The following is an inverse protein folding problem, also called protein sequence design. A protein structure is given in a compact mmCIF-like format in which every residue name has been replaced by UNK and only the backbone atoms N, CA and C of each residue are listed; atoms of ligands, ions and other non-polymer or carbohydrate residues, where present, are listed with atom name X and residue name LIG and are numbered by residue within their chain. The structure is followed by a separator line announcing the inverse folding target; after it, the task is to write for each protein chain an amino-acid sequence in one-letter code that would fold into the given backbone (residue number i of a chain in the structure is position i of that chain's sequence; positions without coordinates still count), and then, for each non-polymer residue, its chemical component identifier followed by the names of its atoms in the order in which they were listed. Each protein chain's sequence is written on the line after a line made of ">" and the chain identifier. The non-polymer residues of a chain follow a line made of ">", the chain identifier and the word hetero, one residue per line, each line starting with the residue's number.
data_IF_098924155856
#
_entry.id   IF_098924155856
#
_cell.length_a   1.000
_cell.length_b   1.000
_cell.length_c   1.000
_cell.angle_alpha   90.00
_cell.angle_beta   90.00
_cell.angle_gamma   90.00
#
_symmetry.space_group_name_H-M   'P 1'
#
loop_
_entity.id
_entity.type
_entity.pdbx_description
1 polymer ?
#
# COMPACT_ATOMS: atom_id res chain seq x y z
N UNK A 1 14.61 -0.48 5.39
CA UNK A 1 14.34 -0.74 6.34
C UNK A 1 14.29 0.30 7.32
N UNK A 2 13.71 1.64 7.35
CA UNK A 2 13.50 2.58 8.15
C UNK A 2 12.23 2.14 9.08
N UNK A 3 12.72 1.48 10.22
CA UNK A 3 11.84 1.38 10.84
C UNK A 3 10.58 2.00 12.04
N UNK A 4 9.62 2.58 11.26
CA UNK A 4 8.95 3.62 11.93
C UNK A 4 8.42 3.36 13.20
N UNK A 5 8.77 4.41 13.93
CA UNK A 5 8.82 4.82 15.44
C UNK A 5 8.02 5.72 15.90
N UNK A 6 7.12 5.26 17.06
CA UNK A 6 5.78 5.76 17.27
C UNK A 6 6.87 6.43 18.82
N UNK A 7 6.02 8.13 19.50
CA UNK A 7 5.88 8.41 19.98
C UNK A 7 4.74 8.25 21.26
N UNK A 8 4.92 8.57 22.45
CA UNK A 8 4.05 7.92 23.16
C UNK A 8 2.27 8.88 23.19
N UNK A 9 2.53 9.74 22.30
CA UNK A 9 1.28 10.24 22.00
C UNK A 9 0.93 10.03 20.69
N UNK A 10 1.28 9.70 19.66
CA UNK A 10 1.06 8.93 18.76
C UNK A 10 -0.09 7.21 18.81
N UNK A 11 0.98 6.86 19.87
CA UNK A 11 0.35 5.61 20.28
C UNK A 11 -0.75 5.56 21.21
N UNK A 12 -0.77 6.91 22.04
CA UNK A 12 -2.14 7.21 22.90
C UNK A 12 -3.27 7.13 21.93
N UNK A 13 -2.86 8.02 20.62
CA UNK A 13 -3.90 8.34 19.99
C UNK A 13 -4.59 6.81 19.13
N UNK A 14 -3.37 6.07 18.55
CA UNK A 14 -4.27 5.21 17.73
C UNK A 14 -4.79 3.28 18.84
N UNK A 15 -4.41 3.86 20.22
CA UNK A 15 -5.01 2.92 21.04
C UNK A 15 -6.00 3.69 21.75
N UNK A 16 -6.54 4.70 21.55
CA UNK A 16 -7.62 5.73 22.28
C UNK A 16 -7.30 5.13 23.76
N UNK A 17 -6.34 5.73 23.96
CA UNK A 17 -6.21 5.46 25.92
C UNK A 17 -4.95 7.45 25.80
N UNK A 18 -5.19 7.56 27.57
CA UNK A 18 -4.31 8.60 27.56
C UNK A 18 -2.91 8.32 27.86
N UNK A 19 -2.47 9.34 26.71
CA UNK A 19 -0.48 9.25 26.91
C UNK A 19 0.22 9.27 28.11
N UNK A 20 -0.54 9.35 29.20
CA UNK A 20 0.33 8.55 30.55
C UNK A 20 0.14 7.23 30.51
N UNK A 21 -1.28 6.49 29.96
CA UNK A 21 -1.46 5.36 29.99
C UNK A 21 -0.28 4.48 29.47
N UNK A 22 -0.13 5.09 27.99
CA UNK A 22 1.37 4.81 27.05
C UNK A 22 2.24 4.74 27.68
N UNK A 23 2.89 5.62 28.43
CA UNK A 23 3.99 5.78 29.42
C UNK A 23 4.34 4.96 30.47
N UNK A 24 3.24 4.48 31.15
CA UNK A 24 2.82 3.57 32.45
C UNK A 24 3.22 2.44 31.53
N UNK A 25 2.68 2.33 30.46
CA UNK A 25 2.91 0.96 29.50
C UNK A 25 4.84 0.79 29.64
N UNK A 26 4.71 1.79 28.98
CA UNK A 26 6.12 1.86 29.00
C UNK A 26 7.64 1.27 30.06
N UNK A 27 7.31 2.72 31.31
CA UNK A 27 8.27 2.50 31.99
C UNK A 27 7.59 0.88 32.81
N UNK A 28 6.76 0.53 32.21
CA UNK A 28 6.72 -0.74 33.44
C UNK A 28 7.38 -1.87 32.87
N UNK A 29 7.40 -1.55 31.23
CA UNK A 29 8.85 -2.72 30.28
C UNK A 29 7.21 -3.56 29.21
N UNK A 30 6.32 -3.33 30.04
CA UNK A 30 4.92 -3.74 28.72
C UNK A 30 4.95 -3.72 27.94
N UNK A 31 5.34 -2.19 27.33
CA UNK A 31 5.38 -1.67 25.96
C UNK A 31 6.95 -1.49 25.61
N UNK A 32 7.85 -2.31 24.50
CA UNK A 32 9.07 -2.54 24.39
C UNK A 32 9.42 -0.92 23.50
N UNK A 33 10.39 -0.60 23.56
CA UNK A 33 10.93 0.78 23.02
C UNK A 33 11.91 0.91 23.65
N UNK A 34 12.57 2.29 23.16
CA UNK A 34 14.02 3.04 23.91
C UNK A 34 13.71 4.40 24.00
N UNK A 35 14.44 4.95 24.65
CA UNK A 35 14.60 6.94 25.07
C UNK A 35 15.69 7.12 24.24
N UNK A 36 15.22 8.01 23.77
CA UNK A 36 16.32 9.10 23.10
C UNK A 36 17.69 9.17 24.37
N UNK A 37 18.75 9.37 24.34
CA UNK A 37 19.83 9.70 24.64
C UNK A 37 20.07 10.76 24.91
N UNK A 38 19.85 11.60 26.06
CA UNK A 38 19.59 12.67 26.30
C UNK A 38 18.54 13.38 26.74
N UNK A 39 17.67 12.86 26.22
CA UNK A 39 15.89 13.38 26.74
C UNK A 39 15.10 12.52 27.10
N UNK A 40 13.90 12.70 27.86
CA UNK A 40 13.02 11.92 28.69
C UNK A 40 11.87 10.76 27.65
N UNK A 41 12.12 11.67 26.50
CA UNK A 41 11.23 10.98 25.17
C UNK A 41 11.66 9.56 24.97
N UNK A 42 10.29 9.03 24.71
CA UNK A 42 10.24 7.49 24.75
C UNK A 42 9.95 7.02 22.45
N UNK A 43 10.66 6.02 22.35
CA UNK A 43 10.36 6.08 20.95
C UNK A 43 9.93 4.47 21.24
N UNK A 44 8.63 3.92 20.37
CA UNK A 44 8.20 2.73 20.43
C UNK A 44 8.43 2.30 19.34
N UNK A 45 9.00 1.31 18.56
CA UNK A 45 9.06 0.59 17.36
C UNK A 45 7.78 0.00 17.28
N UNK A 46 7.29 0.37 15.60
CA UNK A 46 6.32 -0.59 15.26
C UNK A 46 5.92 -2.36 15.41
N UNK A 47 7.18 -2.57 15.47
CA UNK A 47 7.22 -4.36 15.91
C UNK A 47 6.46 -4.49 17.37
N UNK A 48 7.06 -3.35 18.44
CA UNK A 48 6.88 -3.93 19.65
C UNK A 48 5.60 -3.20 19.99
N UNK A 49 4.69 -2.39 18.92
CA UNK A 49 3.32 -2.01 19.31
C UNK A 49 2.67 -3.06 19.00
N UNK A 50 2.72 -3.39 17.78
CA UNK A 50 1.86 -4.79 17.01
C UNK A 50 1.91 -5.77 17.60
N UNK A 51 2.73 -6.17 18.28
CA UNK A 51 3.04 -7.12 19.50
C UNK A 51 2.58 -6.77 20.52
N UNK A 52 2.56 -5.96 21.19
CA UNK A 52 1.98 -5.48 22.56
C UNK A 52 0.35 -5.27 22.42
N UNK A 53 -0.09 -4.66 21.61
CA UNK A 53 -1.40 -4.75 21.28
C UNK A 53 -2.02 -6.45 20.59
N UNK A 54 -1.98 -7.18 19.76
CA UNK A 54 -1.97 -8.71 19.86
C UNK A 54 -1.95 -9.48 21.06
N UNK A 55 -0.95 -9.42 22.26
CA UNK A 55 -0.79 -9.91 23.43
C UNK A 55 -1.69 -9.14 24.53
N UNK A 56 -2.50 -8.24 23.80
CA UNK A 56 -3.45 -7.80 25.01
C UNK A 56 -5.09 -7.71 24.89
N UNK A 57 -5.02 -8.53 23.29
CA UNK A 57 -6.40 -8.31 22.46
C UNK A 57 -6.89 -6.86 22.24
N UNK A 58 -5.40 -6.35 21.72
CA UNK A 58 -6.55 -4.38 22.23
C UNK A 58 -6.73 -4.70 20.29
N UNK A 59 -8.17 -3.90 19.79
CA UNK A 59 -7.75 -3.46 18.27
C UNK A 59 -6.65 -2.97 17.39
N UNK A 60 -6.04 -3.18 16.81
CA UNK A 60 -5.59 -2.79 15.95
C UNK A 60 -5.64 -1.55 15.38
N UNK A 61 -6.98 -1.41 15.13
CA UNK A 61 -7.79 -0.10 14.53
C UNK A 61 -7.38 0.41 12.76
N UNK A 62 -6.32 1.89 13.01
CA UNK A 62 -6.56 2.03 11.56
C UNK A 62 -4.53 2.44 11.93
N UNK A 63 -4.30 0.91 12.64
CA UNK A 63 -2.79 0.63 12.14
C UNK A 63 -2.83 -0.08 11.06
N UNK A 64 -4.00 -1.31 11.17
CA UNK A 64 -3.57 -1.71 9.94
C UNK A 64 -4.33 -1.69 8.97
N UNK A 65 -4.74 -0.62 8.73
CA UNK A 65 -5.21 0.38 7.36
C UNK A 65 -3.90 1.15 6.82
N UNK A 66 -3.08 1.67 7.93
CA UNK A 66 -1.90 1.98 7.28
C UNK A 66 -0.49 1.02 7.50
N UNK A 67 -1.27 0.03 7.27
CA UNK A 67 -0.01 -1.00 7.58
C UNK A 67 -0.19 -1.88 6.31
N UNK A 68 -0.76 -1.99 5.56
CA UNK A 68 -1.08 -2.36 3.92
C UNK A 68 -0.66 -1.35 2.73
N UNK A 69 0.10 -1.98 2.05
CA UNK A 69 0.02 -1.54 0.49
C UNK A 69 -0.73 -2.10 -0.23
N UNK A 70 -1.91 -0.98 -0.55
CA UNK A 70 -3.16 -1.22 -1.53
C UNK A 70 -3.04 -1.34 -2.72
N UNK A 71 -3.42 -2.59 -3.44
CA UNK A 71 -2.99 -2.89 -4.51
C UNK A 71 -4.89 -3.26 -5.06
N UNK A 72 -4.66 -2.52 -6.32
CA UNK A 72 -6.54 -2.77 -7.12
C UNK A 72 -5.62 -3.44 -8.47
N UNK A 73 -6.25 -3.99 -8.88
CA UNK A 73 -5.99 -4.95 -9.97
C UNK A 73 -7.25 -4.76 -10.71
N UNK A 74 -7.33 -4.43 -12.15
CA UNK A 74 -8.09 -3.95 -12.80
C UNK A 74 -8.11 -4.85 -14.36
N UNK A 75 -8.71 -5.23 -14.48
CA UNK A 75 -8.81 -6.28 -15.46
C UNK A 75 -8.43 -7.48 -16.15
N UNK A 76 -6.86 -7.87 -14.78
CA UNK A 76 -6.37 -8.80 -15.29
C UNK A 76 -7.27 -10.54 -14.93
N UNK A 77 -6.29 -11.62 -16.18
CA UNK A 77 -7.17 -12.54 -16.08
C UNK A 77 -7.21 -13.14 -14.27
N UNK A 78 -7.59 -14.15 -13.90
CA UNK A 78 -7.36 -14.77 -12.34
C UNK A 78 -5.79 -15.41 -11.97
N UNK A 79 -5.63 -16.09 -13.45
CA UNK A 79 -4.22 -16.75 -13.54
C UNK A 79 -3.21 -15.35 -13.02
N UNK A 80 -3.28 -14.80 -13.43
CA UNK A 80 -2.63 -13.77 -13.59
C UNK A 80 -2.30 -12.95 -12.03
N UNK A 81 -3.72 -12.71 -11.37
CA UNK A 81 -3.85 -12.74 -9.99
C UNK A 81 -3.44 -13.34 -9.20
N UNK A 82 -3.56 -14.69 -9.26
CA UNK A 82 -3.00 -15.76 -8.48
C UNK A 82 -1.94 -15.54 -8.06
N UNK A 83 -1.06 -15.20 -9.17
CA UNK A 83 0.71 -15.63 -9.52
C UNK A 83 1.05 -14.33 -8.82
N UNK A 84 0.43 -13.11 -8.88
CA UNK A 84 0.71 -11.79 -8.63
C UNK A 84 0.45 -11.78 -6.95
N UNK A 85 -0.34 -12.49 -6.31
CA UNK A 85 -0.47 -12.85 -4.49
C UNK A 85 0.37 -13.97 -4.60
N UNK A 86 0.64 -14.78 -5.12
CA UNK A 86 1.59 -15.54 -4.60
C UNK A 86 3.03 -15.11 -4.36
N UNK A 87 3.09 -14.43 -5.25
CA UNK A 87 4.63 -13.24 -5.33
C UNK A 87 4.65 -12.22 -4.03
N UNK A 88 3.28 -11.68 -3.58
CA UNK A 88 3.22 -10.56 -3.20
C UNK A 88 1.70 -10.98 -2.05
N UNK A 89 1.87 -11.93 -1.10
CA UNK A 89 1.02 -12.50 -0.60
C UNK A 89 0.13 -11.55 0.44
N UNK A 90 -1.21 -11.84 0.56
CA UNK A 90 -1.94 -11.28 1.22
C UNK A 90 -1.90 -11.63 2.86
N UNK A 91 -0.65 -10.87 3.51
CA UNK A 91 -0.23 -10.67 4.89
C UNK A 91 -0.43 -9.24 5.26
N UNK A 92 0.98 -9.68 6.20
CA UNK A 92 1.09 -8.25 7.06
C UNK A 92 1.49 -6.85 6.21
N UNK A 93 1.83 -7.07 5.08
CA UNK A 93 2.35 -5.84 3.88
C UNK A 93 1.34 -5.36 2.92
N UNK A 94 0.06 -6.51 2.41
CA UNK A 94 -0.31 -6.42 0.98
C UNK A 94 -1.69 -6.26 1.17
N UNK A 95 -3.03 -5.77 0.75
CA UNK A 95 -4.16 -5.89 0.79
C UNK A 95 -4.72 -5.72 -0.79
N UNK A 96 -5.20 -6.50 -1.83
CA UNK A 96 -5.86 -6.44 -2.91
C UNK A 96 -7.58 -6.08 -2.89
N UNK A 97 -7.40 -5.42 -3.91
CA UNK A 97 -9.20 -5.41 -4.74
C UNK A 97 -9.17 -5.71 -6.40
N UNK A 98 -9.91 -6.36 -6.88
CA UNK A 98 -10.44 -6.96 -8.19
C UNK A 98 -11.74 -5.84 -8.88
N UNK A 99 -11.23 -5.15 -9.86
CA UNK A 99 -12.28 -4.72 -10.71
C UNK A 99 -12.02 -5.15 -12.27
N UNK A 100 -13.38 -5.68 -12.90
CA UNK A 100 -13.49 -6.23 -13.56
C UNK A 100 -14.22 -4.80 -14.86
N UNK A 101 -14.52 -4.09 -14.71
CA UNK A 101 -14.63 -2.63 -15.55
C UNK A 101 -14.71 -1.04 -14.82
N UNK A 102 -14.26 -0.40 -16.20
CA UNK A 102 -13.93 0.96 -15.16
C UNK A 102 -14.83 1.63 -13.99
N UNK A 103 -15.98 1.27 -14.27
CA UNK A 103 -16.96 1.32 -13.42
C UNK A 103 -16.61 0.91 -11.54
N UNK A 104 -16.67 -0.55 -11.54
CA UNK A 104 -16.29 -0.77 -10.33
C UNK A 104 -14.82 -0.60 -9.96
N UNK A 105 -13.80 -0.56 -10.96
CA UNK A 105 -11.91 0.54 -10.68
C UNK A 105 -12.83 2.12 -10.01
N UNK A 106 -13.81 2.60 -10.80
CA UNK A 106 -14.06 4.05 -10.12
C UNK A 106 -14.55 3.92 -8.60
N UNK A 107 -15.36 3.05 -8.89
CA UNK A 107 -16.21 2.82 -6.85
C UNK A 107 -14.79 2.51 -6.17
N UNK A 108 -14.09 1.31 -6.41
CA UNK A 108 -13.14 0.85 -5.43
C UNK A 108 -11.74 1.62 -5.43
N UNK A 109 -11.80 2.75 -6.49
CA UNK A 109 -11.07 3.63 -6.38
C UNK A 109 -10.96 4.79 -4.83
N UNK A 110 -12.12 4.90 -5.10
CA UNK A 110 -13.04 5.91 -4.08
C UNK A 110 -12.84 5.45 -2.35
N UNK A 111 -13.30 3.70 -2.33
CA UNK A 111 -13.97 2.96 -1.23
C UNK A 111 -12.24 2.50 -0.31
N UNK A 112 -11.72 2.05 -1.35
CA UNK A 112 -10.19 1.12 -1.13
C UNK A 112 -8.92 1.91 -0.73
N UNK A 113 -8.84 3.48 -1.36
CA UNK A 113 -7.94 4.23 -1.53
C UNK A 113 -6.44 3.49 -1.66
N UNK A 114 -6.72 2.71 -3.21
CA UNK A 114 -5.47 1.63 -3.53
C UNK A 114 -3.70 2.84 -3.39
N UNK A 115 -2.86 2.54 -3.35
CA UNK A 115 -1.74 3.04 -3.23
C UNK A 115 -1.10 2.60 -4.50
N UNK A 116 -1.11 0.93 -4.99
CA UNK A 116 -0.95 0.92 -6.61
C UNK A 116 -2.36 0.61 -6.73
N UNK A 117 -2.21 1.04 -8.36
CA UNK A 117 -3.15 0.21 -9.26
C UNK A 117 -3.05 -0.08 -10.24
N UNK A 118 -3.29 -1.37 -10.92
CA UNK A 118 -2.22 -2.57 -12.32
C UNK A 118 -3.65 -2.44 -12.83
N UNK A 119 -3.31 -1.94 -14.35
CA UNK A 119 -4.99 -1.62 -15.09
C UNK A 119 -3.85 -2.35 -16.28
N UNK A 120 -5.10 -3.74 -16.55
CA UNK A 120 -4.94 -4.49 -17.45
C UNK A 120 -5.23 -4.01 -19.03
N UNK A 121 -4.79 -4.24 -20.59
CA UNK A 121 -5.79 -3.55 -21.68
C UNK A 121 -6.22 -4.75 -22.08
N UNK A 122 -6.02 -5.61 -21.82
CA UNK A 122 -7.49 -6.46 -22.07
C UNK A 122 -8.52 -6.29 -21.94
N UNK A 123 -9.09 -5.23 -20.86
CA UNK A 123 -10.49 -4.46 -21.03
C UNK A 123 -10.73 -3.87 -22.28
N UNK A 124 -9.29 -3.83 -22.74
CA UNK A 124 -9.45 -2.79 -24.05
C UNK A 124 -9.06 -1.49 -24.02
N UNK A 125 -8.01 -1.23 -24.73
CA UNK A 125 -7.55 0.35 -24.55
C UNK A 125 -7.88 1.67 -24.31
N UNK A 126 -8.92 1.56 -25.08
CA UNK A 126 -9.98 3.03 -24.82
C UNK A 126 -10.08 2.87 -23.30
N UNK A 127 -10.82 2.02 -22.52
CA UNK A 127 -11.37 1.91 -21.49
C UNK A 127 -10.00 1.88 -20.28
N UNK A 128 -9.05 1.16 -20.61
CA UNK A 128 -7.96 1.17 -19.77
C UNK A 128 -7.09 2.19 -19.67
N UNK A 129 -7.02 3.41 -20.59
CA UNK A 129 -6.82 4.61 -20.94
C UNK A 129 -7.66 5.88 -20.09
N UNK A 130 -9.06 5.53 -20.34
CA UNK A 130 -10.24 6.30 -19.46
C UNK A 130 -9.66 6.12 -17.90
N UNK A 131 -9.60 5.04 -17.73
CA UNK A 131 -9.36 4.79 -16.20
C UNK A 131 -8.58 5.39 -15.60
N UNK A 132 -7.32 5.32 -16.38
CA UNK A 132 -5.68 6.00 -15.67
C UNK A 132 -6.06 7.60 -15.34
N UNK A 133 -6.52 8.08 -16.54
CA UNK A 133 -6.85 9.48 -16.51
C UNK A 133 -7.83 9.86 -15.45
N UNK A 134 -9.13 9.29 -15.47
CA UNK A 134 -9.74 9.88 -14.34
C UNK A 134 -9.39 9.50 -13.44
N UNK A 135 -8.98 8.24 -12.91
CA UNK A 135 -8.12 8.50 -11.11
C UNK A 135 -6.95 9.36 -11.14
N UNK A 136 -5.92 9.34 -12.53
CA UNK A 136 -5.12 11.21 -12.07
C UNK A 136 -5.46 12.39 -11.60
N UNK A 137 -6.54 12.44 -12.60
CA UNK A 137 -7.38 13.96 -12.52
C UNK A 137 -7.74 14.05 -11.22
N UNK A 138 -8.03 13.45 -10.32
CA UNK A 138 -8.56 12.87 -8.98
C UNK A 138 -7.43 13.56 -8.12
N UNK A 139 -6.98 14.91 -7.37
CA UNK A 139 -5.66 14.96 -6.70
C UNK A 139 -5.50 14.09 -5.17
N UNK A 140 -6.46 13.49 -4.86
CA UNK A 140 -6.14 12.53 -3.59
C UNK A 140 -5.49 10.68 -4.40
N UNK A 141 -4.93 10.56 -5.59
CA UNK A 141 -4.01 9.73 -6.13
C UNK A 141 -3.31 10.43 -7.09
N UNK A 142 -2.94 11.17 -6.68
CA UNK A 142 -1.91 12.22 -7.72
C UNK A 142 -0.49 11.52 -7.18
N UNK A 143 -0.45 10.41 -5.89
CA UNK A 143 0.65 9.71 -5.37
C UNK A 143 1.19 8.71 -5.85
N UNK A 144 -0.60 7.95 -6.54
CA UNK A 144 -0.74 6.52 -6.63
C UNK A 144 -0.07 5.99 -7.32
N UNK A 145 0.51 4.96 -7.34
CA UNK A 145 1.03 4.33 -8.75
C UNK A 145 0.18 3.84 -9.58
N UNK A 146 0.35 3.99 -10.84
CA UNK A 146 -0.71 3.16 -11.78
C UNK A 146 0.31 2.76 -13.11
N UNK A 147 0.07 1.36 -13.40
CA UNK A 147 0.90 0.28 -13.96
C UNK A 147 -0.06 0.03 -14.79
N UNK A 148 0.92 0.25 -16.13
CA UNK A 148 0.04 -0.37 -17.56
C UNK A 148 0.20 -1.44 -17.42
N UNK A 149 -0.79 -2.96 -17.85
CA UNK A 149 -0.65 -3.66 -18.59
C UNK A 149 -0.99 -3.91 -19.62
N UNK A 150 0.43 -3.74 -20.72
CA UNK A 150 0.50 -3.04 -22.23
C UNK A 150 0.20 -4.47 -23.20
N UNK A 151 -0.60 -4.32 -23.81
CA UNK A 151 -0.44 -5.83 -25.14
C UNK A 151 0.68 -5.75 -25.90
N UNK A 152 0.48 -6.92 -26.28
CA UNK A 152 1.92 -7.09 -27.36
C UNK A 152 1.72 -6.39 -28.18
N UNK A 153 1.20 -5.99 -28.83
CA UNK A 153 0.51 -5.31 -30.31
C UNK A 153 0.62 -3.64 -29.71
N UNK A 154 1.27 -3.50 -28.51
CA UNK A 154 0.74 -1.74 -28.34
C UNK A 154 2.23 -1.19 -29.07
N UNK A 155 1.93 -0.23 -29.54
CA UNK A 155 3.37 -0.18 -30.78
C UNK A 155 4.14 1.49 -29.32
N UNK A 156 3.46 1.83 -28.87
CA UNK A 156 4.66 2.70 -27.70
C UNK A 156 4.31 2.69 -25.82
N UNK A 157 4.24 1.52 -25.34
CA UNK A 157 4.36 1.54 -24.06
C UNK A 157 4.78 2.41 -22.97
N UNK A 158 6.21 3.07 -23.46
CA UNK A 158 6.35 4.19 -23.25
C UNK A 158 5.81 5.40 -22.83
N UNK A 159 4.98 5.83 -24.15
CA UNK A 159 3.87 7.06 -23.97
C UNK A 159 2.74 6.96 -23.89
N UNK A 160 2.40 5.38 -22.62
CA UNK A 160 1.36 5.19 -22.04
C UNK A 160 1.48 6.43 -20.64
N UNK A 161 2.50 6.64 -19.93
CA UNK A 161 2.83 7.93 -19.23
C UNK A 161 1.85 9.27 -19.75
N UNK A 162 1.59 9.37 -21.06
CA UNK A 162 0.74 10.47 -21.49
C UNK A 162 -1.02 10.79 -21.33
N UNK A 163 -0.62 9.40 -20.64
CA UNK A 163 -2.14 9.27 -20.05
C UNK A 163 -2.35 8.97 -18.19
N UNK A 164 -1.23 9.18 -17.63
CA UNK A 164 -1.43 9.08 -16.36
C UNK A 164 -0.90 7.88 -15.99
N UNK A 165 -0.43 7.09 -16.73
CA UNK A 165 0.39 5.84 -16.17
C UNK A 165 1.23 6.08 -15.72
N UNK A 166 2.16 5.96 -14.49
CA UNK A 166 3.81 5.96 -13.69
C UNK A 166 4.69 5.27 -14.74
N UNK A 167 4.16 3.79 -15.23
CA UNK A 167 5.02 2.63 -15.50
C UNK A 167 4.10 2.18 -16.18
N UNK A 168 4.24 0.78 -17.60
CA UNK A 168 4.10 0.00 -18.41
C UNK A 168 4.77 -0.82 -18.54
N UNK A 169 4.02 -2.17 -18.25
CA UNK A 169 4.90 -3.69 -18.46
C UNK A 169 4.10 -4.53 -19.59
N UNK A 170 5.23 -4.70 -21.01
CA UNK A 170 4.50 -5.26 -21.89
C UNK A 170 4.31 -6.57 -22.27
N UNK A 171 3.57 -7.15 -22.73
CA UNK A 171 3.40 -8.60 -23.11
C UNK A 171 3.46 -9.18 -23.98
N UNK A 172 4.55 -10.33 -23.53
CA UNK A 172 4.84 -11.18 -22.30
C UNK A 172 5.80 -10.31 -21.29
N UNK A 173 5.46 -11.02 -20.15
CA UNK A 173 6.42 -10.55 -19.12
C UNK A 173 6.53 -11.25 -17.89
N UNK A 174 7.46 -11.77 -17.12
CA UNK A 174 7.80 -11.92 -15.60
C UNK A 174 6.82 -11.67 -14.84
N UNK A 175 5.54 -12.04 -14.38
CA UNK A 175 4.98 -11.25 -13.03
C UNK A 175 5.85 -11.07 -12.18
N UNK A 176 6.88 -11.84 -11.90
CA UNK A 176 8.26 -11.55 -10.50
C UNK A 176 8.60 -10.06 -10.86
N UNK A 177 8.76 -9.57 -12.30
CA UNK A 177 9.07 -8.41 -12.23
C UNK A 177 8.77 -7.16 -11.82
N UNK A 178 7.22 -7.21 -12.35
CA UNK A 178 6.20 -6.56 -11.52
C UNK A 178 6.18 -6.47 -10.15
N UNK A 179 6.22 -7.57 -9.64
CA UNK A 179 6.02 -7.88 -8.37
C UNK A 179 7.65 -7.47 -7.13
N UNK A 180 8.41 -7.36 -7.98
CA UNK A 180 9.73 -6.53 -7.47
C UNK A 180 9.73 -4.93 -7.62
N UNK A 181 9.41 -4.85 -8.56
CA UNK A 181 9.35 -3.51 -8.46
C UNK A 181 7.91 -2.23 -8.02
N UNK A 182 7.17 -3.59 -7.44
CA UNK A 182 5.97 -3.12 -6.38
C UNK A 182 6.66 -2.92 -4.91
N UNK A 183 7.63 -4.10 -4.79
CA UNK A 183 8.13 -4.21 -3.59
C UNK A 183 9.13 -2.67 -3.27
N UNK A 184 9.90 -2.64 -4.62
CA UNK A 184 11.04 -1.14 -4.43
C UNK A 184 10.60 0.13 -4.36
N UNK A 185 8.81 0.09 -4.71
CA UNK A 185 8.18 1.28 -4.71
C UNK A 185 7.91 1.72 -3.07
N UNK A 186 7.31 0.03 -2.48
CA UNK A 186 6.80 -0.24 -1.13
C UNK A 186 7.86 0.50 -0.31
N UNK A 187 8.92 0.16 -0.26
CA UNK A 187 10.25 0.47 0.27
C UNK A 187 10.71 1.95 0.23
N UNK A 188 10.84 2.25 -0.87
CA UNK A 188 11.20 3.74 -1.47
C UNK A 188 9.98 4.53 -0.33
N UNK A 189 8.76 4.42 -0.62
CA UNK A 189 7.55 5.06 -0.11
C UNK A 189 7.66 5.25 1.47
N UNK A 190 8.36 3.81 2.53
CA UNK A 190 8.55 3.60 3.60
C UNK A 190 9.61 4.46 3.93
N UNK A 191 10.99 4.55 3.27
CA UNK A 191 11.70 5.14 3.90
C UNK A 191 11.98 6.66 3.83
N UNK A 192 10.86 7.34 2.74
CA UNK A 192 11.14 8.79 2.81
C UNK A 192 9.88 9.26 3.27
N UNK A 193 8.87 8.66 4.33
CA UNK A 193 8.08 8.70 5.84
C UNK A 193 8.52 8.88 7.05
#
# INVERSE_FOLDING_TARGET
>A
MSKKVFTTGQVAKICHVAPRTVSKWFDTGKLRGYRIPGSQDRRIPREQLIRFMKENHMPLGSLEEECWHKILVVGAEPLFIERLKELLPEDDDYKYEIAHSGFEAGNKVSSFHPDSIIIDHALGRAEALQIAQTVRRNESYKEALIIALASEDEPNPEGLNEYGYSESFKKPFDVALLAERIRTLVDEKRDNM
#
